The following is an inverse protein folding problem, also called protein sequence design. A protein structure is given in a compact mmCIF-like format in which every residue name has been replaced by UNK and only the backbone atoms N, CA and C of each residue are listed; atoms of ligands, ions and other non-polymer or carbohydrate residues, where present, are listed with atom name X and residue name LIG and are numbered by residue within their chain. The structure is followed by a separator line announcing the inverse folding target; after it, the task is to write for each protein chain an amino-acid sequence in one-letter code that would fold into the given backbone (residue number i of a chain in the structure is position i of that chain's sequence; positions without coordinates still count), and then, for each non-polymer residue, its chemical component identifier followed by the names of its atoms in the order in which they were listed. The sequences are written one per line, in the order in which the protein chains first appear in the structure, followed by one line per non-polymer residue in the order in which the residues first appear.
data_IF_525239186518
#
_entry.id   IF_525239186518
#
_cell.length_a   1.000
_cell.length_b   1.000
_cell.length_c   1.000
_cell.angle_alpha   90.00
_cell.angle_beta   90.00
_cell.angle_gamma   90.00
#
_symmetry.space_group_name_H-M   'P 1'
#
loop_
_entity.id
_entity.type
_entity.pdbx_description
1 polymer ?
#
# COMPACT_ATOMS: atom_id res chain seq x y z
N UNK A 1 22.41 -18.41 43.75
CA UNK A 1 22.97 -17.90 42.59
C UNK A 1 23.56 -19.55 42.03
N UNK A 2 22.28 -19.70 41.14
CA UNK A 2 22.18 -20.88 40.46
C UNK A 2 21.98 -20.76 39.12
N UNK A 3 23.36 -20.65 37.87
CA UNK A 3 23.34 -20.52 36.70
C UNK A 3 22.34 -21.97 36.09
N UNK A 4 21.73 -21.59 35.46
CA UNK A 4 20.92 -22.77 34.59
C UNK A 4 21.34 -22.24 33.37
N UNK A 5 22.23 -24.07 33.00
CA UNK A 5 23.19 -24.01 31.88
C UNK A 5 22.08 -24.49 30.45
N UNK A 6 21.36 -23.91 29.90
CA UNK A 6 20.60 -24.73 28.76
C UNK A 6 21.73 -25.56 27.60
N UNK A 7 21.29 -26.84 27.76
CA UNK A 7 22.65 -27.79 26.59
C UNK A 7 21.74 -27.28 25.29
N UNK A 8 22.28 -27.15 24.41
CA UNK A 8 22.65 -26.97 22.93
C UNK A 8 21.97 -28.54 22.46
N UNK A 9 20.43 -28.69 21.42
CA UNK A 9 20.64 -29.97 20.99
C UNK A 9 21.66 -30.39 19.97
N UNK A 10 21.98 -31.37 20.08
CA UNK A 10 23.26 -32.07 19.35
C UNK A 10 22.87 -31.88 17.50
N UNK A 11 23.81 -31.59 16.87
CA UNK A 11 23.65 -31.80 15.67
C UNK A 11 23.63 -32.82 14.48
N UNK A 12 23.30 -33.90 15.20
CA UNK A 12 23.34 -35.26 14.61
C UNK A 12 22.19 -35.75 14.18
N UNK A 13 20.46 -35.00 14.53
CA UNK A 13 19.13 -35.24 14.10
C UNK A 13 18.82 -35.03 12.79
N UNK A 14 19.77 -34.17 12.06
CA UNK A 14 19.07 -33.70 10.89
C UNK A 14 19.52 -34.71 9.76
N UNK A 15 20.33 -35.99 9.93
CA UNK A 15 20.88 -36.06 8.72
C UNK A 15 19.69 -37.65 7.94
N UNK A 16 19.25 -37.85 9.25
CA UNK A 16 18.18 -38.92 8.88
C UNK A 16 16.68 -39.25 8.24
N UNK A 17 16.19 -37.92 7.98
CA UNK A 17 15.36 -37.11 7.14
C UNK A 17 15.01 -37.55 5.42
N UNK A 18 16.43 -37.35 5.04
CA UNK A 18 16.71 -37.02 3.69
C UNK A 18 16.59 -38.70 2.90
N UNK A 19 16.51 -40.11 3.82
CA UNK A 19 16.81 -40.98 3.00
C UNK A 19 16.00 -41.46 1.91
N UNK A 20 14.46 -41.29 2.35
CA UNK A 20 13.55 -42.40 2.46
C UNK A 20 12.10 -41.49 1.46
N UNK A 21 12.24 -40.41 0.87
CA UNK A 21 11.54 -39.46 0.68
C UNK A 21 11.57 -40.23 -0.82
N UNK A 22 12.56 -40.73 -1.32
CA UNK A 22 12.81 -40.37 -2.81
C UNK A 22 12.82 -41.99 -3.90
N UNK A 23 12.08 -42.73 -3.05
CA UNK A 23 11.74 -44.11 -3.42
C UNK A 23 10.32 -44.08 -3.86
N UNK A 24 9.64 -43.18 -4.04
CA UNK A 24 8.27 -43.76 -4.05
C UNK A 24 7.52 -42.26 -5.13
N UNK A 25 8.11 -41.86 -5.92
CA UNK A 25 8.28 -40.57 -7.10
C UNK A 25 8.14 -41.15 -8.03
N UNK A 26 8.88 -42.00 -8.62
CA UNK A 26 9.25 -42.43 -9.27
C UNK A 26 8.52 -43.03 -10.37
N UNK A 27 7.31 -44.21 -10.13
CA UNK A 27 6.28 -44.79 -10.89
C UNK A 27 4.91 -44.02 -11.57
N UNK A 28 5.25 -43.06 -11.07
CA UNK A 28 3.92 -41.87 -11.25
C UNK A 28 3.83 -40.48 -12.52
N UNK A 29 4.97 -40.57 -13.25
CA UNK A 29 5.36 -39.57 -13.72
C UNK A 29 5.25 -40.19 -15.77
N UNK A 30 5.25 -41.71 -15.50
CA UNK A 30 5.34 -41.99 -16.73
C UNK A 30 3.72 -41.97 -17.33
N UNK A 31 2.71 -41.89 -16.81
CA UNK A 31 1.34 -42.27 -17.12
C UNK A 31 0.43 -40.87 -17.08
N UNK A 32 0.77 -39.61 -17.10
CA UNK A 32 0.72 -38.25 -17.26
C UNK A 32 1.28 -37.66 -18.84
N UNK A 33 2.35 -38.55 -19.52
CA UNK A 33 2.24 -37.39 -20.58
C UNK A 33 1.57 -37.77 -21.41
N UNK A 34 0.76 -38.47 -21.68
CA UNK A 34 -0.55 -38.56 -23.08
C UNK A 34 -1.94 -37.96 -23.27
N UNK A 35 -1.82 -37.42 -22.06
CA UNK A 35 -3.48 -36.70 -22.08
C UNK A 35 -3.41 -35.13 -22.31
N UNK A 36 -2.20 -34.22 -23.04
CA UNK A 36 -1.94 -32.79 -22.92
C UNK A 36 -1.71 -32.69 -24.64
N UNK A 37 -2.81 -33.14 -25.18
CA UNK A 37 -3.25 -32.83 -26.68
C UNK A 37 -4.32 -32.28 -27.51
N UNK A 38 -5.65 -31.79 -26.50
CA UNK A 38 -6.63 -31.53 -27.14
C UNK A 38 -6.86 -30.16 -26.02
N UNK A 39 -6.55 -29.28 -26.02
CA UNK A 39 -6.78 -28.00 -25.08
C UNK A 39 -6.30 -26.70 -25.25
N UNK A 40 -5.47 -26.27 -27.04
CA UNK A 40 -5.02 -25.37 -27.78
C UNK A 40 -5.59 -24.46 -28.33
N UNK A 41 -6.89 -24.41 -28.22
CA UNK A 41 -7.63 -23.19 -28.78
C UNK A 41 -9.10 -22.75 -28.15
N UNK A 42 -9.28 -21.97 -27.21
CA UNK A 42 -9.63 -20.63 -27.09
C UNK A 42 -9.08 -19.79 -26.04
N UNK A 43 -7.69 -19.29 -26.23
CA UNK A 43 -7.03 -18.05 -25.27
C UNK A 43 -7.82 -16.81 -26.79
N UNK A 44 -8.90 -16.76 -27.24
CA UNK A 44 -9.08 -15.52 -27.44
C UNK A 44 -9.45 -14.63 -26.38
N UNK A 45 -7.88 -14.46 -25.76
CA UNK A 45 -7.48 -12.92 -24.96
C UNK A 45 -8.06 -12.07 -25.74
N UNK A 46 -8.71 -10.87 -25.86
CA UNK A 46 -9.03 -9.65 -25.99
C UNK A 46 -7.45 -8.84 -25.40
N UNK A 47 -6.70 -9.47 -26.19
CA UNK A 47 -5.24 -8.67 -25.91
C UNK A 47 -5.62 -6.78 -25.95
N UNK A 48 -6.67 -6.08 -25.19
CA UNK A 48 -6.65 -4.91 -24.59
C UNK A 48 -4.82 -4.77 -24.44
N UNK A 49 -4.16 -4.84 -25.60
CA UNK A 49 -2.88 -3.94 -24.96
C UNK A 49 -3.26 -2.76 -23.95
N UNK A 50 -2.96 -2.38 -22.62
CA UNK A 50 -2.31 -1.28 -21.70
C UNK A 50 -2.09 -0.34 -23.23
N UNK A 51 -3.11 0.04 -23.86
CA UNK A 51 -2.68 1.39 -24.90
C UNK A 51 -1.84 2.34 -23.62
N UNK A 52 -0.27 2.99 -24.18
CA UNK A 52 0.27 3.30 -23.34
C UNK A 52 0.23 4.71 -22.98
N UNK A 53 -0.96 5.10 -22.41
CA UNK A 53 -0.73 6.28 -21.74
C UNK A 53 0.37 6.84 -21.12
N UNK A 54 1.13 6.98 -21.74
CA UNK A 54 2.31 7.79 -21.46
C UNK A 54 2.02 9.08 -21.45
N UNK A 55 1.80 9.46 -21.66
CA UNK A 55 0.18 10.94 -21.61
C UNK A 55 -0.51 11.27 -20.64
N UNK A 56 -1.07 10.51 -20.29
CA UNK A 56 -1.70 10.64 -18.43
C UNK A 56 -1.04 10.26 -17.07
N UNK A 57 -0.95 11.75 -17.24
CA UNK A 57 -0.03 11.56 -15.85
C UNK A 57 -0.58 10.59 -14.83
N UNK A 58 0.51 10.67 -14.13
CA UNK A 58 0.47 9.58 -12.72
C UNK A 58 -0.47 9.57 -11.81
N UNK A 59 -1.59 8.34 -11.60
CA UNK A 59 -2.87 8.35 -11.15
C UNK A 59 -2.49 7.28 -10.03
N UNK A 60 -2.78 7.70 -8.91
CA UNK A 60 -2.74 6.21 -7.85
C UNK A 60 -4.30 5.88 -7.63
N UNK A 61 -3.66 4.36 -8.04
CA UNK A 61 -4.94 3.81 -7.96
C UNK A 61 -6.20 3.35 -6.36
N UNK A 62 -5.81 3.83 -5.88
CA UNK A 62 -6.73 3.73 -4.56
C UNK A 62 -7.76 4.51 -4.58
N UNK A 63 -8.77 3.66 -3.91
CA UNK A 63 -9.99 4.40 -3.58
C UNK A 63 -10.56 4.72 -2.02
N UNK A 64 -10.27 4.00 -1.18
CA UNK A 64 -10.93 4.17 0.03
C UNK A 64 -9.33 5.49 0.57
N UNK A 65 -9.49 6.15 1.55
CA UNK A 65 -8.75 6.85 2.57
C UNK A 65 -7.72 6.16 2.83
N UNK A 66 -8.11 4.95 3.52
CA UNK A 66 -7.11 4.02 4.35
C UNK A 66 -5.69 3.80 3.18
N UNK A 67 -6.32 3.10 2.15
CA UNK A 67 -5.26 2.68 0.99
C UNK A 67 -4.58 4.07 0.46
N UNK A 68 -5.25 5.08 0.45
CA UNK A 68 -4.49 5.93 -0.40
C UNK A 68 -3.48 6.36 0.79
N UNK A 69 -3.69 6.67 1.93
CA UNK A 69 -2.80 7.17 2.85
C UNK A 69 -1.57 5.99 3.16
N UNK A 70 -2.01 4.59 3.21
CA UNK A 70 -1.24 3.61 3.05
C UNK A 70 -0.02 3.75 2.13
N UNK A 71 -0.39 3.70 0.72
CA UNK A 71 0.08 4.15 -0.53
C UNK A 71 1.37 5.12 -1.02
N UNK A 72 0.31 6.10 -0.43
CA UNK A 72 0.85 7.62 -0.78
C UNK A 72 1.77 8.33 0.28
N UNK A 73 0.74 8.59 1.56
CA UNK A 73 1.01 9.53 3.10
C UNK A 73 1.88 8.76 3.98
N UNK A 74 1.91 7.73 4.20
CA UNK A 74 2.55 7.38 5.50
C UNK A 74 4.37 6.75 4.73
N UNK A 75 4.62 7.27 3.48
CA UNK A 75 5.76 7.15 3.09
C UNK A 75 6.71 8.18 3.69
N UNK A 76 6.07 9.29 4.35
CA UNK A 76 6.69 10.34 4.74
C UNK A 76 5.70 10.71 6.38
N UNK A 77 4.57 10.52 6.12
CA UNK A 77 3.74 10.65 7.63
C UNK A 77 4.11 9.13 8.66
N UNK A 78 4.45 8.18 8.40
CA UNK A 78 4.67 7.29 9.05
C UNK A 78 3.25 6.22 9.22
N UNK A 79 3.29 5.13 9.13
CA UNK A 79 2.27 4.38 9.44
C UNK A 79 1.20 4.62 10.70
N UNK A 80 1.65 5.49 11.38
CA UNK A 80 0.77 5.92 13.28
C UNK A 80 0.40 7.67 12.89
N UNK A 81 0.77 7.78 11.61
CA UNK A 81 0.73 9.29 11.47
C UNK A 81 1.72 10.38 12.48
N UNK A 82 2.81 10.06 13.15
CA UNK A 82 3.69 10.62 13.81
C UNK A 82 4.93 11.36 13.53
N UNK A 83 4.64 10.69 11.69
CA UNK A 83 6.20 11.68 11.46
C UNK A 83 7.63 11.29 11.61
N UNK A 84 7.95 11.78 11.06
CA UNK A 84 9.88 11.73 11.62
C UNK A 84 10.95 13.06 11.40
N UNK A 85 11.81 12.29 11.77
CA UNK A 85 12.59 13.27 11.85
C UNK A 85 14.17 13.01 11.81
N UNK A 86 15.21 12.99 10.99
CA UNK A 86 16.27 12.27 10.72
C UNK A 86 16.88 13.18 9.68
N UNK A 87 17.36 12.73 8.60
CA UNK A 87 17.68 13.51 7.42
C UNK A 87 17.00 14.26 6.48
N UNK A 88 15.62 14.07 7.26
CA UNK A 88 14.55 15.10 7.11
C UNK A 88 13.65 15.35 7.89
N UNK A 89 12.31 16.17 7.60
CA UNK A 89 11.42 16.27 8.82
C UNK A 89 10.11 16.34 8.45
N UNK A 90 9.29 15.38 8.41
CA UNK A 90 7.93 15.55 8.44
C UNK A 90 7.07 15.44 9.57
N UNK A 91 6.51 16.49 9.30
CA UNK A 91 5.38 16.44 10.36
C UNK A 91 4.24 15.54 10.91
N UNK A 92 4.47 15.72 12.26
CA UNK A 92 3.19 14.73 12.60
C UNK A 92 1.86 15.12 12.37
N UNK A 93 0.77 14.38 11.96
CA UNK A 93 -0.39 14.49 11.61
C UNK A 93 -1.13 14.34 12.27
N UNK A 94 -0.66 13.36 13.43
CA UNK A 94 -1.35 12.31 14.77
C UNK A 94 -1.48 13.47 15.75
N UNK A 95 -3.34 13.46 15.87
CA UNK A 95 -3.64 14.36 17.31
C UNK A 95 -3.01 16.24 16.66
N UNK A 96 -3.27 16.30 15.77
CA UNK A 96 -2.56 17.45 15.31
C UNK A 96 -4.10 18.65 15.05
N UNK A 97 -3.84 19.91 16.12
CA UNK A 97 -5.36 20.71 16.15
C UNK A 97 -5.28 21.25 14.43
N UNK A 98 -4.43 21.98 14.01
CA UNK A 98 -4.37 22.34 12.29
C UNK A 98 -5.27 21.55 11.52
N UNK A 99 -5.56 20.06 11.31
CA UNK A 99 -6.39 19.44 10.44
C UNK A 99 -7.72 20.29 11.41
N UNK A 100 -8.05 20.23 11.98
CA UNK A 100 -9.33 20.91 12.20
C UNK A 100 -10.02 21.56 11.16
N UNK A 101 -9.64 22.70 11.01
CA UNK A 101 -9.57 23.60 9.55
C UNK A 101 -9.45 22.65 8.18
N UNK A 102 -10.42 22.09 7.49
CA UNK A 102 -10.28 20.91 6.63
C UNK A 102 -10.03 21.99 5.78
N UNK A 103 -10.22 23.33 5.24
CA UNK A 103 -9.61 23.82 4.00
C UNK A 103 -8.31 23.81 4.19
N UNK A 104 -7.55 24.18 5.28
CA UNK A 104 -6.08 24.10 5.40
C UNK A 104 -5.76 22.81 4.57
N UNK A 105 -5.99 21.70 5.36
CA UNK A 105 -5.61 20.40 5.12
C UNK A 105 -5.61 20.04 3.29
N UNK A 106 -7.29 20.29 3.07
CA UNK A 106 -6.80 20.36 1.64
C UNK A 106 -6.35 20.88 0.33
N UNK A 107 -5.59 22.05 1.30
CA UNK A 107 -4.93 23.58 0.07
C UNK A 107 -3.74 22.54 0.68
N UNK A 108 -3.25 22.29 1.84
CA UNK A 108 -1.73 21.50 1.60
C UNK A 108 -1.88 19.99 0.36
N UNK A 109 -2.77 19.30 0.95
CA UNK A 109 -2.96 17.65 -0.06
C UNK A 109 -2.82 18.23 -1.70
N UNK A 110 -3.77 19.55 -2.12
CA UNK A 110 -3.75 19.21 -3.64
C UNK A 110 -2.81 20.36 -3.97
N UNK A 111 -2.37 21.62 -3.30
CA UNK A 111 -1.48 22.01 -3.97
C UNK A 111 -0.20 22.42 -3.41
N UNK A 112 0.23 21.33 -2.44
CA UNK A 112 1.70 21.06 -2.09
C UNK A 112 2.00 21.85 -1.07
N UNK A 113 2.60 21.80 0.07
CA UNK A 113 3.05 22.85 1.31
C UNK A 113 4.81 22.52 1.14
N UNK A 114 5.82 23.43 1.22
CA UNK A 114 7.07 23.05 1.53
C UNK A 114 7.81 22.03 1.05
N UNK A 115 8.12 21.33 1.54
CA UNK A 115 8.83 19.78 0.81
C UNK A 115 7.71 18.85 0.81
N UNK A 116 6.57 19.04 1.04
CA UNK A 116 5.08 18.05 0.61
C UNK A 116 4.58 18.73 -0.83
N UNK A 117 4.55 17.75 -1.86
CA UNK A 117 4.73 17.54 -3.35
C UNK A 117 2.93 18.09 -3.07
N UNK A 118 2.68 18.81 -4.03
CA UNK A 118 1.34 18.76 -4.82
C UNK A 118 0.60 17.36 -5.16
N UNK A 119 -0.10 17.14 -4.59
CA UNK A 119 -0.82 15.82 -5.00
C UNK A 119 -2.22 15.66 -6.32
N UNK A 120 -2.35 17.34 -5.79
CA UNK A 120 -4.07 17.30 -6.70
C UNK A 120 -3.86 16.64 -8.08
N UNK A 121 -2.93 16.94 -8.76
CA UNK A 121 -3.04 16.37 -10.55
C UNK A 121 -3.03 14.43 -10.35
N UNK A 122 -2.65 14.07 -9.16
CA UNK A 122 -2.44 12.64 -9.13
C UNK A 122 -3.59 11.87 -8.46
N UNK A 123 -4.11 12.52 -7.94
CA UNK A 123 -5.79 12.26 -7.84
C UNK A 123 -7.29 12.66 -7.89
N UNK A 124 -8.24 11.86 -7.94
CA UNK A 124 -9.40 12.70 -7.99
C UNK A 124 -9.74 13.32 -7.12
N UNK A 125 -10.80 13.69 -7.33
CA UNK A 125 -11.59 15.16 -6.32
C UNK A 125 -12.09 13.92 -5.40
N UNK A 126 -12.67 13.01 -5.45
CA UNK A 126 -13.16 12.03 -4.41
C UNK A 126 -11.84 11.17 -3.82
N UNK A 127 -11.17 10.63 -4.45
CA UNK A 127 -9.76 10.48 -3.50
C UNK A 127 -9.48 11.27 -2.90
N UNK A 128 -9.06 12.64 -3.12
CA UNK A 128 -8.33 13.73 -2.12
C UNK A 128 -9.80 14.16 -0.61
N UNK A 129 -10.83 13.82 -1.36
CA UNK A 129 -11.87 13.79 -0.04
C UNK A 129 -11.92 12.71 0.73
N UNK A 130 -11.46 11.60 0.18
CA UNK A 130 -11.46 10.22 0.85
C UNK A 130 -10.20 10.09 2.01
N UNK A 131 -9.00 10.62 1.39
CA UNK A 131 -7.92 10.26 2.38
C UNK A 131 -8.11 11.93 3.38
N UNK A 132 -8.18 12.39 2.92
CA UNK A 132 -8.49 13.70 4.09
C UNK A 132 -9.29 13.46 5.42
N UNK A 133 -10.31 12.82 4.48
CA UNK A 133 -11.65 13.02 5.69
C UNK A 133 -11.05 11.33 6.90
N UNK A 134 -9.90 10.38 5.65
CA UNK A 134 -9.59 9.61 6.98
C UNK A 134 -8.85 9.74 8.01
N UNK A 135 -7.70 11.09 7.51
CA UNK A 135 -6.63 11.58 8.01
C UNK A 135 -7.16 12.14 9.69
N UNK A 136 -8.62 12.82 9.10
CA UNK A 136 -9.21 13.83 9.99
C UNK A 136 -9.77 13.52 11.16
N UNK A 137 -10.56 12.02 10.92
CA UNK A 137 -10.89 10.58 12.05
C UNK A 137 -10.29 9.64 11.97
N UNK A 138 -8.71 9.63 12.21
CA UNK A 138 -7.44 8.41 12.30
C UNK A 138 -6.63 9.22 13.03
N UNK A 139 -5.64 8.87 13.65
CA UNK A 139 -4.37 9.23 14.63
C UNK A 139 -4.82 9.55 15.83
N UNK A 140 -5.15 9.47 16.00
CA UNK A 140 -5.88 10.43 17.46
C UNK A 140 -6.56 11.74 17.08
N UNK A 141 -7.16 11.92 15.81
CA UNK A 141 -7.97 13.17 15.23
C UNK A 141 -9.05 12.80 15.31
N UNK A 142 -10.27 13.72 15.37
CA UNK A 142 -11.74 13.60 15.46
C UNK A 142 -12.60 14.69 14.68
N UNK A 143 -12.04 14.71 13.89
CA UNK A 143 -12.62 16.34 13.08
C UNK A 143 -13.85 15.51 11.92
N UNK A 144 -15.20 15.70 12.36
CA UNK A 144 -16.42 14.78 11.54
C UNK A 144 -17.12 15.63 10.92
N UNK A 145 -16.67 16.76 10.37
CA UNK A 145 -17.18 17.47 9.30
C UNK A 145 -16.33 17.34 8.18
N UNK A 146 -17.38 16.40 7.63
CA UNK A 146 -16.92 15.64 6.20
C UNK A 146 -16.75 16.69 4.97
N UNK A 147 -14.92 16.14 4.23
CA UNK A 147 -14.97 17.26 3.10
C UNK A 147 -15.60 16.07 1.91
N UNK A 148 -16.14 16.97 0.85
CA UNK A 148 -16.80 16.59 -0.16
C UNK A 148 -15.94 17.00 -1.28
N UNK A 149 -15.94 15.90 -2.31
CA UNK A 149 -15.43 16.04 -3.60
C UNK A 149 -15.21 17.89 -4.32
N UNK A 150 -16.75 18.23 -3.90
CA UNK A 150 -16.94 19.46 -4.48
C UNK A 150 -15.83 20.70 -3.94
N UNK A 151 -15.70 20.77 -2.50
CA UNK A 151 -14.47 21.24 -1.50
C UNK A 151 -13.32 21.12 -2.14
N UNK A 152 -12.99 20.20 -2.62
CA UNK A 152 -11.97 19.18 -2.79
C UNK A 152 -11.39 20.11 -4.79
N UNK A 153 -12.53 20.26 -5.15
CA UNK A 153 -13.13 20.82 -6.74
C UNK A 153 -12.47 22.51 -6.35
N UNK A 154 -13.14 22.70 -5.30
CA UNK A 154 -13.24 24.60 -5.30
C UNK A 154 -11.41 24.75 -4.80
N UNK A 155 -10.73 23.95 -4.30
CA UNK A 155 -9.69 24.37 -3.51
C UNK A 155 -8.65 24.09 -4.75
N UNK A 156 -8.55 23.72 -5.94
CA UNK A 156 -8.08 23.47 -7.02
C UNK A 156 -7.78 24.82 -7.92
N UNK A 157 -5.96 25.02 -8.01
CA UNK A 157 -5.75 26.46 -8.96
C UNK A 157 -5.79 26.04 -10.09
N UNK A 158 -6.53 26.90 -11.16
CA UNK A 158 -6.48 27.09 -12.48
C UNK A 158 -5.32 26.91 -12.88
#
# INVERSE_FOLDING_TARGET
MQICTAGAPSMASYAQVRADSLSLVAPMIATFLSLISAAALAQNATNSSPESTLSAGFKFAGKSGEELYASVCQGCHMPDGKGATGAGAYPSIAGNDTLKASGYMLDVVVNGKRAMPPLGDMMSDDQVAAVVNYVRTHFSNNYRDAVTPADVKATRRP
#
